data_IF_862509874902
#
_entry.id   IF_862509874902
#
_cell.length_a   1.000
_cell.length_b   1.000
_cell.length_c   1.000
_cell.angle_alpha   90.00
_cell.angle_beta   90.00
_cell.angle_gamma   90.00
#
_symmetry.space_group_name_H-M   'P 1'
#
loop_
_entity.id
_entity.type
_entity.pdbx_description
1 polymer ?
#
# COMPACT_ATOMS: atom_id res chain seq x y z
N UNK A 1 -24.90 6.69 -0.99
CA UNK A 1 -23.92 6.77 -0.06
C UNK A 1 -23.44 5.35 0.55
N UNK A 2 -23.62 4.28 -0.04
CA UNK A 2 -23.47 3.20 0.20
C UNK A 2 -22.74 2.30 -0.87
N UNK A 3 -22.48 3.04 -2.03
CA UNK A 3 -21.97 1.83 -2.97
C UNK A 3 -20.39 2.13 -3.20
N UNK A 4 -20.22 3.34 -3.14
CA UNK A 4 -18.76 4.05 -3.60
C UNK A 4 -17.98 4.13 -2.18
N UNK A 5 -18.58 4.03 -1.21
CA UNK A 5 -17.77 4.07 0.08
C UNK A 5 -17.79 1.83 0.62
N UNK A 6 -18.71 1.44 -0.13
CA UNK A 6 -18.98 -0.10 -0.13
C UNK A 6 -17.48 -0.47 -0.99
N UNK A 7 -17.25 0.36 -2.01
CA UNK A 7 -16.31 0.10 -3.57
C UNK A 7 -15.43 -0.28 -2.74
N UNK A 8 -14.86 1.23 -2.42
CA UNK A 8 -13.36 1.55 -1.69
C UNK A 8 -13.28 0.21 -0.57
N UNK A 9 -14.25 0.19 0.40
CA UNK A 9 -14.05 -0.93 1.51
C UNK A 9 -14.12 -2.23 1.43
N UNK A 10 -14.11 -2.49 -0.14
CA UNK A 10 -14.34 -3.43 -1.09
C UNK A 10 -12.70 -3.84 -1.49
N UNK A 11 -12.42 -2.86 -2.12
CA UNK A 11 -11.06 -3.17 -2.92
C UNK A 11 -9.94 -2.99 -1.39
N UNK A 12 -10.22 -2.63 -0.73
CA UNK A 12 -9.29 -2.52 0.91
C UNK A 12 -9.37 -3.79 1.75
N UNK A 13 -10.69 -4.31 1.24
CA UNK A 13 -10.70 -5.65 2.52
C UNK A 13 -9.45 -7.02 2.13
N UNK A 14 -9.32 -7.08 0.44
CA UNK A 14 -8.25 -7.72 0.22
C UNK A 14 -7.05 -7.30 0.54
N UNK A 15 -6.34 -6.25 0.05
CA UNK A 15 -4.98 -6.22 0.90
C UNK A 15 -5.03 -6.17 2.08
N UNK A 16 -6.17 -5.70 3.27
CA UNK A 16 -5.58 -5.56 4.65
C UNK A 16 -5.53 -7.21 5.65
N UNK A 17 -6.70 -8.20 4.66
CA UNK A 17 -6.69 -9.43 4.91
C UNK A 17 -5.60 -10.27 4.46
N UNK A 18 -4.69 -9.93 3.39
CA UNK A 18 -3.32 -10.18 3.14
C UNK A 18 -2.39 -9.65 3.83
N UNK A 19 -2.43 -8.24 4.79
CA UNK A 19 -1.52 -7.90 5.51
C UNK A 19 -1.57 -8.40 6.82
N UNK A 20 -2.76 -8.56 7.08
CA UNK A 20 -2.84 -9.77 8.53
C UNK A 20 -2.19 -10.71 8.58
N UNK A 21 -2.75 -11.41 7.47
CA UNK A 21 -2.04 -12.91 7.12
C UNK A 21 -0.68 -13.19 7.31
N UNK A 22 0.38 -12.10 6.50
CA UNK A 22 1.71 -11.91 6.33
C UNK A 22 2.46 -11.48 7.67
N UNK A 23 1.28 -10.60 8.80
CA UNK A 23 1.62 -10.43 10.00
C UNK A 23 2.03 -11.56 10.92
N UNK A 24 0.78 -11.91 10.64
CA UNK A 24 0.49 -13.36 11.43
C UNK A 24 1.70 -14.11 11.35
N UNK A 25 2.02 -14.30 9.79
CA UNK A 25 3.03 -15.35 9.65
C UNK A 25 4.07 -15.30 10.07
N UNK A 26 4.92 -13.76 9.90
CA UNK A 26 5.51 -13.28 10.33
C UNK A 26 6.09 -13.55 12.14
N UNK A 27 5.32 -12.89 12.99
CA UNK A 27 4.83 -13.19 14.28
C UNK A 27 5.10 -14.45 14.20
N UNK A 28 4.79 -15.61 13.70
CA UNK A 28 5.01 -16.77 13.89
C UNK A 28 6.48 -17.45 13.52
N UNK A 29 6.97 -17.10 12.38
CA UNK A 29 8.11 -16.90 11.97
C UNK A 29 9.20 -16.50 12.94
N UNK A 30 8.87 -15.42 13.34
CA UNK A 30 10.08 -14.79 14.68
C UNK A 30 10.28 -15.85 16.02
N UNK A 31 8.54 -15.83 16.25
CA UNK A 31 8.54 -17.00 17.16
C UNK A 31 9.42 -18.31 17.16
N UNK A 32 9.16 -19.35 15.97
CA UNK A 32 9.45 -20.16 15.91
C UNK A 32 11.46 -20.06 15.62
N UNK A 33 11.83 -18.84 14.75
CA UNK A 33 13.11 -18.91 14.97
C UNK A 33 13.71 -18.76 16.03
N UNK A 34 13.05 -17.71 17.40
CA UNK A 34 13.66 -17.65 18.66
C UNK A 34 13.57 -19.19 19.51
N UNK A 35 12.36 -19.43 19.14
CA UNK A 35 12.16 -21.17 19.85
C UNK A 35 13.22 -22.04 19.24
N UNK A 36 14.11 -21.69 18.44
CA UNK A 36 14.65 -23.25 17.34
C UNK A 36 16.12 -22.73 18.10
N UNK A 37 16.53 -21.20 17.79
CA UNK A 37 17.49 -21.14 18.66
C UNK A 37 17.89 -21.31 20.04
N UNK A 38 16.88 -20.91 21.09
CA UNK A 38 17.25 -21.10 22.25
C UNK A 38 16.96 -22.50 22.68
N UNK A 39 16.36 -23.49 22.01
CA UNK A 39 16.02 -24.82 22.76
C UNK A 39 16.77 -25.70 21.62
N UNK A 40 16.91 -25.80 20.74
CA UNK A 40 17.78 -26.42 19.75
C UNK A 40 19.33 -26.00 19.22
N UNK A 41 19.55 -24.64 18.99
CA UNK A 41 20.73 -24.69 18.86
C UNK A 41 21.11 -24.02 17.46
N UNK A 42 19.94 -24.30 16.61
CA UNK A 42 19.78 -24.36 15.33
C UNK A 42 18.94 -23.34 14.67
N UNK A 43 19.27 -22.28 14.22
CA UNK A 43 18.82 -20.53 14.23
C UNK A 43 17.99 -21.39 12.39
N UNK A 44 17.09 -20.68 11.58
CA UNK A 44 17.00 -20.90 10.59
C UNK A 44 17.45 -19.88 9.61
N UNK A 45 18.23 -20.15 8.62
CA UNK A 45 19.12 -19.98 7.85
C UNK A 45 18.48 -18.59 6.85
N UNK A 46 17.39 -19.44 6.33
CA UNK A 46 16.77 -18.47 5.65
C UNK A 46 15.51 -17.56 6.10
N UNK A 47 15.60 -17.45 7.06
CA UNK A 47 14.49 -16.45 8.45
C UNK A 47 14.70 -14.80 7.86
N UNK A 48 15.83 -14.19 8.11
CA UNK A 48 15.98 -13.25 7.74
C UNK A 48 16.32 -13.05 5.72
N UNK A 49 15.84 -13.52 5.33
CA UNK A 49 15.11 -13.56 3.40
C UNK A 49 13.59 -13.36 4.15
N UNK A 50 12.87 -14.89 4.23
CA UNK A 50 11.64 -14.36 4.69
C UNK A 50 10.61 -13.50 5.23
N UNK A 51 11.38 -13.24 6.47
CA UNK A 51 11.26 -11.57 7.16
C UNK A 51 11.40 -10.71 5.92
N UNK A 52 11.95 -9.83 5.06
CA UNK A 52 12.49 -9.36 4.16
C UNK A 52 10.97 -9.80 3.21
N UNK A 53 10.60 -10.00 2.68
CA UNK A 53 10.05 -10.96 2.01
C UNK A 53 8.37 -10.46 2.34
N UNK A 54 8.03 -10.78 3.69
CA UNK A 54 6.60 -10.76 4.79
C UNK A 54 6.57 -9.45 4.76
N UNK A 55 8.08 -9.10 5.33
CA UNK A 55 7.55 -7.19 5.40
C UNK A 55 7.48 -6.43 4.25
N UNK A 56 7.95 -6.69 3.17
CA UNK A 56 7.23 -6.13 1.31
C UNK A 56 5.84 -6.64 1.30
N UNK A 57 5.14 -7.36 1.61
CA UNK A 57 3.77 -8.31 1.79
C UNK A 57 2.91 -7.40 2.70
N UNK A 58 3.49 -6.68 3.72
CA UNK A 58 3.00 -5.89 4.55
C UNK A 58 2.86 -4.89 4.10
N UNK A 59 4.09 -4.21 4.16
CA UNK A 59 4.21 -2.86 3.68
C UNK A 59 3.26 -2.44 2.44
N UNK A 60 3.20 -2.73 1.39
CA UNK A 60 2.87 -2.67 0.11
C UNK A 60 1.66 -3.22 0.08
N UNK A 61 0.89 -4.19 1.05
CA UNK A 61 -0.62 -4.19 0.77
C UNK A 61 -1.45 -3.54 1.58
N UNK A 62 -0.32 -2.76 2.74
CA UNK A 62 -0.97 -1.68 3.75
C UNK A 62 -1.17 -0.29 3.21
N UNK A 63 -0.10 0.28 1.69
CA UNK A 63 0.03 1.01 1.09
C UNK A 63 -1.28 1.67 0.34
N UNK A 64 -2.32 0.85 -0.14
CA UNK A 64 -3.48 1.71 -1.05
C UNK A 64 -4.39 1.90 -0.11
N UNK A 65 -4.53 1.27 1.75
CA UNK A 65 -5.80 1.65 2.42
C UNK A 65 -4.71 2.55 3.09
N UNK A 66 -3.77 3.29 3.15
CA UNK A 66 -3.43 4.35 4.06
C UNK A 66 -3.56 5.28 3.48
N UNK A 67 -3.14 5.14 1.97
CA UNK A 67 -3.15 6.74 1.18
C UNK A 67 -4.66 6.73 0.43
N UNK A 68 -6.12 6.05 0.67
CA UNK A 68 -6.53 6.40 0.91
C UNK A 68 -7.47 7.61 1.98
N UNK A 69 -6.98 6.68 3.22
CA UNK A 69 -7.43 7.31 4.28
C UNK A 69 -6.99 8.37 5.00
N UNK A 70 -5.32 8.31 4.76
CA UNK A 70 -4.39 9.80 5.48
C UNK A 70 -4.28 10.49 4.35
N UNK A 71 -5.60 11.08 4.05
CA UNK A 71 -5.52 12.06 3.21
C UNK A 71 -4.54 13.32 3.37
N UNK A 72 -3.60 13.79 2.76
CA UNK A 72 -2.49 14.79 3.12
C UNK A 72 -3.06 15.54 3.82
N UNK A 73 -2.23 14.96 5.34
CA UNK A 73 -1.96 15.94 6.52
C UNK A 73 -1.64 17.18 6.61
N UNK A 74 -0.46 17.50 5.61
CA UNK A 74 -0.41 19.07 5.05
C UNK A 74 -1.11 19.93 4.70
N UNK A 75 -3.01 19.19 4.35
CA UNK A 75 -3.56 19.78 4.11
C UNK A 75 -4.49 20.63 5.00
N UNK A 76 -4.75 19.94 6.11
CA UNK A 76 -5.43 20.33 7.50
C UNK A 76 -4.58 21.71 7.87
N UNK A 77 -3.35 21.42 8.31
CA UNK A 77 -2.53 23.11 8.37
C UNK A 77 -2.71 23.89 7.31
N UNK A 78 -2.72 23.42 6.09
CA UNK A 78 -3.19 25.00 4.85
C UNK A 78 -4.70 24.58 4.89
N UNK A 79 -5.67 24.21 5.23
CA UNK A 79 -7.07 24.29 5.75
C UNK A 79 -7.92 25.77 6.30
N UNK A 80 -7.35 25.59 7.38
CA UNK A 80 -7.71 27.75 7.56
C UNK A 80 -7.37 28.66 7.21
N UNK A 81 -6.60 28.71 6.37
CA UNK A 81 -6.37 29.62 5.01
C UNK A 81 -7.16 29.63 3.76
N UNK A 82 -7.75 28.12 3.43
CA UNK A 82 -8.13 27.83 2.25
C UNK A 82 -9.58 28.19 2.75
N UNK A 83 -9.75 27.83 3.45
CA UNK A 83 -11.84 28.04 3.93
C UNK A 83 -12.17 28.84 4.26
N UNK A 84 -11.40 30.08 4.35
CA UNK A 84 -11.81 31.84 4.02
C UNK A 84 -12.16 31.86 2.54
N UNK A 85 -11.28 31.10 1.37
CA UNK A 85 -11.58 31.28 -0.26
C UNK A 85 -12.51 29.94 -0.42
N UNK A 86 -13.48 29.45 0.18
CA UNK A 86 -13.94 28.55 -0.42
C UNK A 86 -13.82 27.25 -1.81
N UNK A 87 -12.46 27.07 -1.35
CA UNK A 87 -11.55 26.28 -2.70
C UNK A 87 -11.22 25.49 -1.80
N UNK A 88 -10.98 25.51 -0.73
CA UNK A 88 -10.54 23.85 -0.54
C UNK A 88 -10.80 22.18 -0.52
N UNK A 89 -11.98 22.26 -1.81
CA UNK A 89 -11.90 21.42 -2.66
C UNK A 89 -11.46 20.86 -3.97
N UNK A 90 -11.19 22.13 -4.36
CA UNK A 90 -10.42 21.86 -6.09
C UNK A 90 -9.09 21.88 -5.54
N UNK A 91 -8.60 21.64 -4.14
CA UNK A 91 -6.91 22.00 -3.63
C UNK A 91 -7.40 20.55 -3.25
N UNK A 92 -8.35 19.39 -2.94
CA UNK A 92 -8.34 18.30 -1.91
C UNK A 92 -8.12 17.58 -3.06
N UNK A 93 -8.98 17.94 -4.78
CA UNK A 93 -9.15 16.94 -5.61
C UNK A 93 -8.02 16.68 -6.67
N UNK A 94 -6.97 17.91 -6.78
CA UNK A 94 -5.97 18.28 -7.97
C UNK A 94 -4.91 17.28 -6.66
N UNK A 95 -4.66 17.84 -5.47
CA UNK A 95 -3.82 16.82 -4.60
C UNK A 95 -4.08 15.11 -4.87
N UNK A 96 -5.16 14.76 -4.41
CA UNK A 96 -5.37 13.31 -5.27
C UNK A 96 -4.90 12.68 -6.30
N UNK A 97 -5.50 13.81 -6.84
CA UNK A 97 -4.68 13.27 -8.99
C UNK A 97 -3.52 13.32 -8.71
N UNK A 98 -3.15 14.89 -8.69
CA UNK A 98 -1.56 14.83 -8.69
C UNK A 98 -0.73 13.47 -7.98
N UNK A 99 -1.23 13.17 -6.69
CA UNK A 99 -0.49 12.25 -6.04
C UNK A 99 -0.84 11.01 -6.98
N UNK A 100 -1.76 10.84 -7.17
CA UNK A 100 -2.14 9.11 -8.22
C UNK A 100 -1.25 9.17 -9.44
N UNK A 101 -0.98 10.57 -10.36
CA UNK A 101 -0.31 10.29 -11.14
C UNK A 101 0.92 10.59 -10.87
N UNK A 102 1.76 11.16 -9.68
CA UNK A 102 3.02 10.87 -9.46
C UNK A 102 3.29 9.15 -9.09
N UNK A 103 2.60 8.45 -8.73
CA UNK A 103 2.73 7.58 -8.56
C UNK A 103 2.69 6.26 -9.08
N UNK A 104 2.38 6.96 -10.46
CA UNK A 104 2.16 5.97 -11.70
C UNK A 104 4.30 6.01 -12.46
N UNK A 105 5.11 6.68 -11.70
CA UNK A 105 6.33 6.56 -11.77
C UNK A 105 7.00 5.43 -11.43
N UNK A 106 6.71 4.68 -10.20
CA UNK A 106 7.07 4.08 -9.51
C UNK A 106 6.97 3.03 -9.51
N UNK A 107 5.52 2.66 -9.61
CA UNK A 107 5.49 1.47 -10.85
C UNK A 107 5.64 1.47 -12.21
N UNK A 108 5.86 2.23 -13.39
CA UNK A 108 6.96 1.59 -13.81
C UNK A 108 8.58 1.50 -13.48
N UNK A 109 8.89 1.65 -12.22
CA UNK A 109 10.22 1.82 -11.85
C UNK A 109 10.13 0.36 -11.14
N UNK A 110 9.37 -0.26 -10.80
CA UNK A 110 9.28 -1.15 -9.68
C UNK A 110 8.75 -2.80 -11.06
N UNK A 111 8.29 -1.81 -11.94
CA UNK A 111 7.99 -2.90 -13.30
C UNK A 111 9.01 -3.18 -13.78
N UNK A 112 9.84 -2.28 -14.33
CA UNK A 112 11.05 -2.65 -15.17
C UNK A 112 12.20 -3.09 -14.30
N UNK A 113 12.87 -3.13 -12.77
CA UNK A 113 13.29 -4.11 -11.84
C UNK A 113 12.61 -5.31 -11.95
N UNK A 114 11.30 -5.79 -11.70
CA UNK A 114 10.76 -7.06 -11.47
C UNK A 114 11.29 -7.77 -13.21
N UNK A 115 10.94 -7.30 -13.81
CA UNK A 115 11.19 -7.80 -14.96
C UNK A 115 12.60 -8.14 -15.36
N UNK A 116 13.52 -7.41 -15.18
CA UNK A 116 15.28 -6.98 -15.25
C UNK A 116 15.62 -8.13 -14.17
N UNK A 117 14.68 -8.39 -12.94
CA UNK A 117 14.76 -9.66 -11.86
C UNK A 117 14.28 -10.92 -12.83
N UNK A 118 13.23 -11.00 -13.98
CA UNK A 118 12.99 -12.22 -14.35
C UNK A 118 14.27 -12.62 -15.30
N UNK A 119 14.97 -12.31 -16.04
CA UNK A 119 15.54 -11.95 -17.32
C UNK A 119 17.14 -12.54 -16.68
N UNK A 120 17.89 -11.46 -15.65
CA UNK A 120 18.54 -12.38 -15.14
C UNK A 120 18.85 -13.53 -14.06
N UNK A 121 17.12 -13.65 -13.67
CA UNK A 121 17.33 -14.89 -13.40
C UNK A 121 17.69 -14.96 -11.62
N UNK A 122 17.48 -14.07 -11.14
CA UNK A 122 17.66 -13.29 -9.71
C UNK A 122 16.71 -14.03 -9.04
N UNK A 123 17.23 -14.93 -8.01
CA UNK A 123 16.76 -15.69 -6.67
C UNK A 123 17.29 -15.31 -5.60
N UNK A 124 16.85 -15.66 -4.42
CA UNK A 124 16.98 -15.33 -3.15
C UNK A 124 18.39 -16.39 -2.98
N UNK A 125 19.22 -16.01 -1.97
CA UNK A 125 20.31 -16.68 -1.51
C UNK A 125 19.99 -18.37 -1.02
N UNK A 126 19.18 -18.26 -0.09
CA UNK A 126 18.79 -19.46 0.85
C UNK A 126 17.63 -20.00 0.61
N UNK A 127 17.16 -19.28 0.15
CA UNK A 127 15.51 -19.64 -0.36
C UNK A 127 15.18 -20.31 -1.68
N UNK A 128 16.08 -19.68 -2.50
CA UNK A 128 16.20 -19.89 -3.81
C UNK A 128 14.96 -19.63 -4.77
N UNK A 129 14.01 -18.60 -3.72
CA UNK A 129 12.88 -17.88 -4.64
C UNK A 129 12.90 -17.10 -5.88
N UNK A 130 12.46 -16.86 -6.94
CA UNK A 130 12.92 -15.71 -7.65
C UNK A 130 12.32 -15.02 -7.48
N UNK A 131 13.64 -13.53 -7.39
CA UNK A 131 12.65 -12.41 -6.76
C UNK A 131 11.44 -11.60 -7.59
N UNK A 132 11.27 -11.33 -8.69
CA UNK A 132 10.39 -11.33 -9.44
C UNK A 132 8.65 -11.38 -9.15
N UNK A 133 8.24 -12.64 -8.59
CA UNK A 133 7.74 -12.81 -7.61
C UNK A 133 6.92 -11.65 -6.88
N UNK A 134 8.08 -10.99 -5.82
CA UNK A 134 7.87 -10.05 -5.09
C UNK A 134 8.17 -8.68 -5.75
N UNK A 135 8.68 -8.34 -6.84
CA UNK A 135 8.56 -7.16 -7.77
C UNK A 135 7.23 -7.11 -8.46
N UNK A 136 6.92 -8.39 -8.59
CA UNK A 136 5.13 -8.23 -9.87
C UNK A 136 3.96 -7.94 -8.48
N UNK A 137 4.30 -8.16 -7.37
CA UNK A 137 3.08 -8.45 -5.93
C UNK A 137 3.77 -6.39 -5.90
N UNK A 138 4.89 -6.21 -5.61
CA UNK A 138 4.77 -4.83 -5.46
C UNK A 138 4.29 -3.73 -6.65
N UNK A 139 4.43 -4.05 -7.74
CA UNK A 139 3.70 -3.25 -8.82
C UNK A 139 2.67 -3.23 -8.89
N UNK A 140 1.42 -4.36 -8.70
CA UNK A 140 0.53 -4.12 -8.38
C UNK A 140 -0.21 -3.60 -7.23
N UNK A 141 0.20 -3.83 -6.15
CA UNK A 141 -0.19 -2.85 -4.97
C UNK A 141 -0.19 -1.32 -5.03
N UNK A 142 1.53 -0.86 -6.09
CA UNK A 142 1.59 0.37 -6.21
C UNK A 142 0.26 1.07 -6.77
N UNK A 143 0.73 0.19 -8.22
CA UNK A 143 -0.38 0.51 -9.22
C UNK A 143 -1.84 0.37 -8.69
N UNK A 144 -2.65 -0.50 -7.48
CA UNK A 144 -3.68 -0.26 -6.75
C UNK A 144 -3.73 0.92 -6.29
N UNK A 145 -2.78 1.49 -5.49
CA UNK A 145 -2.71 2.88 -4.41
C UNK A 145 -3.06 3.87 -5.91
N UNK A 146 -2.03 3.69 -6.69
CA UNK A 146 -2.41 5.02 -7.88
C UNK A 146 -3.76 5.17 -7.99
N UNK A 147 -4.20 3.98 -8.48
CA UNK A 147 -5.82 3.85 -9.31
C UNK A 147 -6.55 4.37 -8.05
N UNK A 148 -6.83 3.88 -6.79
CA UNK A 148 -7.24 4.54 -6.06
C UNK A 148 -7.19 5.98 -5.78
N UNK A 149 -6.21 6.78 -5.78
CA UNK A 149 -5.73 8.13 -5.39
C UNK A 149 -6.68 8.94 -6.72
N UNK A 150 -6.43 8.35 -7.77
CA UNK A 150 -7.19 8.79 -8.74
C UNK A 150 -8.88 9.00 -9.13
N UNK A 151 -9.66 7.78 -8.62
CA UNK A 151 -10.68 7.23 -8.26
C UNK A 151 -11.44 8.51 -7.93
N UNK A 152 -10.49 8.55 -6.61
CA UNK A 152 -11.14 9.53 -4.99
C UNK A 152 -10.48 10.94 -5.61
N UNK A 153 -10.05 11.78 -6.39
CA UNK A 153 -9.20 12.32 -6.62
C UNK A 153 -10.46 12.97 -7.88
N UNK A 154 -11.11 12.22 -8.38
CA UNK A 154 -12.00 12.55 -9.67
C UNK A 154 -13.39 12.56 -8.66
N UNK A 155 -13.75 11.76 -7.62
CA UNK A 155 -15.25 11.75 -7.21
C UNK A 155 -15.40 13.11 -6.13
N UNK A 156 -14.31 13.59 -5.52
CA UNK A 156 -14.15 14.78 -5.04
C UNK A 156 -14.47 15.98 -6.00
N UNK A 157 -13.93 16.29 -7.60
CA UNK A 157 -13.86 16.76 -8.57
C UNK A 157 -15.76 17.13 -9.00
N UNK A 158 -16.36 15.45 -9.21
CA UNK A 158 -17.59 15.67 -9.83
C UNK A 158 -18.74 15.11 -9.08
N UNK A 159 -18.83 15.09 -7.34
CA UNK A 159 -19.98 14.89 -6.62
C UNK A 159 -19.57 15.15 -5.38
N UNK A 160 -19.68 16.88 -4.97
CA UNK A 160 -18.91 17.41 -3.74
C UNK A 160 -19.99 17.36 -2.53
N UNK A 161 -21.40 17.02 -2.78
CA UNK A 161 -22.43 17.28 -2.65
C UNK A 161 -22.81 16.34 -0.91
N UNK A 162 -22.40 15.25 -0.63
CA UNK A 162 -22.30 14.02 0.21
C UNK A 162 -21.59 13.94 1.23
N UNK A 163 -20.81 14.95 1.68
CA UNK A 163 -19.47 14.44 2.43
C UNK A 163 -20.07 15.14 3.98
N UNK A 164 -21.28 16.37 3.61
CA UNK A 164 -21.61 17.34 4.65
C UNK A 164 -22.32 16.67 6.29
N UNK A 165 -22.60 15.54 5.50
CA UNK A 165 -23.37 14.59 6.98
C UNK A 165 -22.81 13.81 8.06
N UNK A 166 -21.53 14.05 7.90
CA UNK A 166 -20.92 13.16 9.07
C UNK A 166 -20.38 14.08 10.29
N UNK A 167 -20.39 14.91 9.95
CA UNK A 167 -19.83 16.04 11.29
C UNK A 167 -21.11 16.60 12.12
N UNK A 168 -21.43 15.75 13.02
CA UNK A 168 -22.72 16.09 13.81
C UNK A 168 -22.41 14.60 15.03
#
# INVERSE_FOLDING_TARGET
MSFMARMLSHAARVPIFVACAALFALMLLTFTDVVLRSAFNAPIEAATELIRILMAVVVFSVLPVISARGGHISVDLTDSLFDRAGVSRIRDAVLYLVSGVMMIWPVQRVWILAERSRSYGDVTEYLAIPQFYIGWFITAAVAMTSAVLIVVGIVHLFAPHFLSERRS
#
